data_IF_620460157432
#
_entry.id   IF_620460157432
#
_cell.length_a   1.000
_cell.length_b   1.000
_cell.length_c   1.000
_cell.angle_alpha   90.00
_cell.angle_beta   90.00
_cell.angle_gamma   90.00
#
_symmetry.space_group_name_H-M   'P 1'
#
loop_
_entity.id
_entity.type
_entity.pdbx_description
1 polymer ?
#
# COMPACT_ATOMS: atom_id res chain seq x y z
N UNK A 1 5.04 -12.32 -18.04
CA UNK A 1 4.85 -10.94 -17.77
C UNK A 1 5.35 -10.14 -16.72
N UNK A 2 5.56 -8.80 -16.78
CA UNK A 2 6.21 -8.36 -15.93
C UNK A 2 4.69 -8.03 -14.86
N UNK A 3 5.71 -8.96 -13.78
CA UNK A 3 4.86 -9.07 -11.86
C UNK A 3 4.85 -7.29 -11.48
N UNK A 4 4.06 -7.09 -11.00
CA UNK A 4 3.73 -5.74 -10.16
C UNK A 4 3.42 -6.55 -8.77
N UNK A 5 4.61 -6.32 -8.04
CA UNK A 5 3.59 -6.51 -6.46
C UNK A 5 3.19 -5.09 -5.75
N UNK A 6 1.82 -5.43 -4.82
CA UNK A 6 1.91 -4.56 -4.39
C UNK A 6 0.73 -4.66 -2.91
N UNK A 7 0.68 -3.85 -1.98
CA UNK A 7 0.39 -4.08 -0.52
C UNK A 7 -0.83 -4.04 -0.46
N UNK A 8 -1.90 -5.06 0.04
CA UNK A 8 -3.48 -5.20 0.42
C UNK A 8 -3.84 -3.69 1.49
N UNK A 9 -4.78 -3.33 1.27
CA UNK A 9 -5.36 -2.10 1.82
C UNK A 9 -5.96 -2.47 2.86
N UNK A 10 -6.39 -1.99 4.09
CA UNK A 10 -7.59 -1.70 4.97
C UNK A 10 -8.72 -1.44 4.48
N UNK A 11 -8.78 -0.71 3.76
CA UNK A 11 -10.05 -0.31 2.86
C UNK A 11 -10.34 -1.09 1.51
N UNK A 12 -11.72 -2.02 1.94
CA UNK A 12 -12.02 -2.98 1.05
C UNK A 12 -13.39 -2.50 0.42
N UNK A 13 -14.14 -2.61 -0.96
CA UNK A 13 -15.40 -1.93 -1.30
C UNK A 13 -16.26 -3.25 -0.90
N UNK A 14 -16.00 -4.57 -0.37
CA UNK A 14 -16.98 -5.05 -0.13
C UNK A 14 -16.80 -5.37 1.74
N UNK A 15 -17.80 -5.28 2.20
CA UNK A 15 -17.51 -5.79 3.80
C UNK A 15 -17.62 -6.58 4.01
N UNK A 16 -16.73 -7.16 4.99
CA UNK A 16 -16.13 -8.21 5.19
C UNK A 16 -16.98 -9.14 6.13
N UNK A 17 -16.74 -10.50 6.21
CA UNK A 17 -17.43 -11.68 6.93
C UNK A 17 -17.19 -11.50 8.39
N UNK A 18 -18.05 -11.63 8.96
CA UNK A 18 -17.81 -10.88 10.47
C UNK A 18 -17.07 -12.27 11.13
N UNK A 19 -16.93 -13.53 10.66
CA UNK A 19 -15.65 -14.55 10.65
C UNK A 19 -14.67 -13.82 10.25
N UNK A 20 -14.34 -13.32 9.56
CA UNK A 20 -13.02 -12.76 8.97
C UNK A 20 -12.74 -11.85 9.60
N UNK A 21 -12.67 -11.41 11.14
CA UNK A 21 -12.13 -10.30 11.63
C UNK A 21 -10.60 -10.82 12.71
N UNK A 22 -9.40 -10.50 12.77
CA UNK A 22 -8.17 -10.81 13.45
C UNK A 22 -9.11 -10.67 15.05
N UNK A 23 -9.55 -9.53 15.35
CA UNK A 23 -9.90 -9.33 17.17
C UNK A 23 -10.56 -10.45 17.03
N UNK A 24 -11.18 -11.20 16.34
CA UNK A 24 -12.14 -12.45 17.14
C UNK A 24 -11.34 -13.76 17.47
N UNK A 25 -10.03 -13.80 16.63
CA UNK A 25 -9.03 -14.54 16.87
C UNK A 25 -8.15 -14.50 18.55
N UNK A 26 -8.41 -15.76 19.58
CA UNK A 26 -7.59 -16.34 20.44
C UNK A 26 -6.51 -16.26 20.14
N UNK A 27 -5.62 -15.78 21.17
CA UNK A 27 -4.31 -15.39 21.59
C UNK A 27 -3.53 -16.94 21.46
N UNK A 28 -2.53 -17.16 21.06
CA UNK A 28 -1.99 -18.42 21.06
C UNK A 28 -0.33 -18.41 20.20
N UNK A 29 -0.33 -19.65 20.11
CA UNK A 29 0.81 -19.92 19.20
C UNK A 29 1.06 -19.23 18.03
N UNK A 30 2.11 -19.24 17.01
CA UNK A 30 1.98 -18.94 15.52
C UNK A 30 0.90 -19.65 14.97
N UNK A 31 1.32 -21.17 15.17
CA UNK A 31 0.62 -22.53 14.52
C UNK A 31 -0.52 -22.28 14.79
N UNK A 32 -0.95 -22.44 15.59
CA UNK A 32 -2.52 -21.93 16.51
C UNK A 32 -3.16 -20.97 15.64
N UNK A 33 -2.90 -19.93 15.88
CA UNK A 33 -3.74 -18.54 14.93
C UNK A 33 -3.72 -18.89 13.99
N UNK A 34 -2.48 -18.74 13.21
CA UNK A 34 -2.52 -18.99 11.64
C UNK A 34 -3.23 -20.78 10.93
N UNK A 35 -3.50 -21.75 11.64
CA UNK A 35 -4.49 -22.69 11.77
C UNK A 35 -6.31 -22.38 11.56
N UNK A 36 -6.16 -21.54 12.80
CA UNK A 36 -7.92 -20.98 13.46
C UNK A 36 -8.15 -19.84 12.25
N UNK A 37 -7.44 -18.75 11.76
CA UNK A 37 -7.47 -18.13 10.78
C UNK A 37 -7.51 -18.88 9.19
N UNK A 38 -6.58 -19.94 8.57
CA UNK A 38 -6.77 -20.58 8.02
C UNK A 38 -8.40 -21.26 7.98
N UNK A 39 -8.46 -21.88 8.77
CA UNK A 39 -9.95 -22.34 9.24
C UNK A 39 -11.09 -21.65 8.82
N UNK A 40 -11.21 -20.11 9.13
CA UNK A 40 -12.22 -19.34 9.20
C UNK A 40 -12.03 -19.08 7.38
N UNK A 41 -11.52 -19.04 7.01
CA UNK A 41 -10.98 -18.67 5.82
C UNK A 41 -11.70 -20.01 4.77
N UNK A 42 -11.63 -20.79 5.03
CA UNK A 42 -12.14 -22.07 4.35
C UNK A 42 -13.85 -22.39 4.41
N UNK A 43 -14.14 -21.63 6.12
CA UNK A 43 -15.59 -21.50 5.99
C UNK A 43 -16.57 -20.31 5.25
N UNK A 44 -15.89 -19.35 4.76
CA UNK A 44 -16.35 -18.46 4.03
C UNK A 44 -16.46 -18.43 2.36
N UNK A 45 -17.15 -17.90 2.18
CA UNK A 45 -17.38 -17.63 0.53
C UNK A 45 -17.12 -16.46 0.06
N UNK A 46 -15.76 -16.91 -1.33
CA UNK A 46 -15.27 -15.42 -2.15
C UNK A 46 -16.32 -14.93 -2.40
N UNK A 47 -16.09 -13.60 -2.79
CA UNK A 47 -16.88 -12.01 -3.08
C UNK A 47 -16.49 -11.56 -4.04
N UNK A 48 -15.51 -11.67 -4.33
CA UNK A 48 -15.03 -11.05 -5.82
C UNK A 48 -13.49 -11.40 -5.95
N UNK A 49 -13.14 -11.01 -7.19
CA UNK A 49 -11.64 -10.91 -7.48
C UNK A 49 -10.54 -9.96 -6.75
N UNK A 50 -9.29 -10.60 -6.29
CA UNK A 50 -8.60 -9.49 -5.24
C UNK A 50 -8.71 -8.20 -5.74
N UNK A 51 -8.20 -7.91 -7.29
CA UNK A 51 -7.98 -6.40 -8.28
C UNK A 51 -9.55 -5.59 -7.86
N UNK A 52 -10.61 -6.09 -7.15
CA UNK A 52 -12.07 -5.56 -7.08
C UNK A 52 -12.40 -5.68 -5.76
N UNK A 53 -11.39 -6.20 -5.00
CA UNK A 53 -11.78 -5.96 -3.37
C UNK A 53 -10.94 -4.87 -2.83
N UNK A 54 -9.76 -4.92 -3.13
CA UNK A 54 -8.97 -3.57 -2.48
C UNK A 54 -9.07 -2.05 -2.99
N UNK A 55 -9.14 -1.18 -2.34
CA UNK A 55 -9.80 0.25 -2.74
C UNK A 55 -8.46 0.85 -2.58
N UNK A 56 -9.13 2.72 -3.43
CA UNK A 56 -8.02 3.52 -2.48
C UNK A 56 -7.14 4.10 -3.54
N UNK A 57 -6.25 5.16 -3.27
CA UNK A 57 -5.48 5.78 -4.32
C UNK A 57 -4.24 4.40 -4.18
N UNK A 58 -3.78 4.43 -3.55
CA UNK A 58 -2.39 3.58 -3.63
C UNK A 58 -2.87 2.18 -4.21
N UNK A 59 -3.92 1.49 -4.00
CA UNK A 59 -4.14 0.33 -4.93
C UNK A 59 -4.32 0.61 -6.87
N UNK A 60 -5.16 1.51 -6.78
CA UNK A 60 -5.72 1.89 -7.73
C UNK A 60 -4.47 2.52 -9.01
N UNK A 61 -3.45 2.89 -8.37
CA UNK A 61 -2.04 3.08 -9.04
C UNK A 61 -1.69 2.04 -9.29
N UNK A 62 -1.23 1.03 -8.64
CA UNK A 62 -0.58 -0.11 -8.79
C UNK A 62 -1.54 -1.24 -9.93
N UNK A 63 -2.76 -1.02 -9.53
CA UNK A 63 -3.74 -1.46 -10.88
C UNK A 63 -3.52 -0.91 -12.65
N UNK A 64 -3.08 0.39 -12.15
CA UNK A 64 -2.94 0.89 -13.86
C UNK A 64 -1.38 0.70 -13.52
N UNK A 65 -0.52 0.52 -13.08
CA UNK A 65 1.20 0.45 -13.36
C UNK A 65 0.96 -1.26 -13.87
N UNK A 66 -0.03 -1.98 -13.58
CA UNK A 66 -0.22 -4.07 -14.49
C UNK A 66 -0.46 -3.37 -15.45
N UNK A 67 -1.53 -2.77 -15.29
CA UNK A 67 -2.18 -2.70 -16.55
C UNK A 67 -1.31 -2.36 -17.71
N UNK A 68 -0.66 -0.99 -17.57
CA UNK A 68 0.25 -0.28 -18.31
C UNK A 68 1.53 -0.92 -18.65
N UNK A 69 2.03 -1.94 -17.94
CA UNK A 69 3.00 -3.05 -17.91
C UNK A 69 2.35 -4.81 -18.67
N UNK A 70 0.72 -4.41 -19.17
CA UNK A 70 0.38 -6.12 -19.54
C UNK A 70 0.67 -6.77 -18.68
N UNK A 71 0.77 -7.10 -17.41
CA UNK A 71 1.22 -7.79 -16.47
C UNK A 71 0.65 -8.12 -15.32
N UNK A 72 1.23 -8.76 -14.65
CA UNK A 72 0.49 -9.48 -13.96
C UNK A 72 0.76 -8.56 -11.98
N UNK A 73 -0.74 -9.07 -12.24
CA UNK A 73 -0.68 -8.04 -10.37
C UNK A 73 -0.75 -9.00 -9.46
N UNK A 74 -0.14 -8.90 -8.48
CA UNK A 74 -0.15 -9.74 -7.03
C UNK A 74 0.20 -8.59 -6.00
N UNK A 75 -0.64 -9.30 -5.10
CA UNK A 75 -0.91 -8.28 -3.45
C UNK A 75 -1.01 -9.46 -2.64
N UNK A 76 0.76 -8.81 -1.85
CA UNK A 76 1.46 -9.37 -0.63
C UNK A 76 0.25 -8.45 0.88
N UNK A 77 -0.61 -9.76 0.59
CA UNK A 77 -1.89 -9.34 2.00
C UNK A 77 -1.59 -10.25 3.21
N UNK A 78 -1.87 -9.16 4.52
CA UNK A 78 -1.74 -9.30 5.42
C UNK A 78 -2.17 -11.02 6.16
N UNK A 79 -3.36 -10.79 5.35
CA UNK A 79 -4.21 -11.80 5.68
C UNK A 79 -4.51 -13.14 4.77
N UNK A 80 -4.30 -12.69 3.57
CA UNK A 80 -4.43 -13.86 2.82
C UNK A 80 -3.11 -14.89 1.91
N UNK A 81 -1.69 -14.32 2.66
CA UNK A 81 -0.58 -14.63 2.23
C UNK A 81 0.17 -13.63 1.00
N UNK A 82 0.26 -14.37 -0.47
CA UNK A 82 0.10 -14.09 -1.58
C UNK A 82 -0.80 -13.82 -2.37
N UNK A 83 -1.27 -13.32 -3.21
CA UNK A 83 -2.65 -13.71 -3.91
C UNK A 83 -2.50 -12.94 -5.43
N UNK A 84 -3.00 -13.61 -6.63
CA UNK A 84 -3.23 -13.29 -7.61
C UNK A 84 -4.31 -12.04 -8.00
N UNK A 85 -4.39 -10.80 -8.43
CA UNK A 85 -5.13 -9.96 -9.05
C UNK A 85 -6.73 -10.89 -9.46
N UNK A 86 -6.58 -11.53 -10.06
CA UNK A 86 -7.28 -12.38 -10.67
C UNK A 86 -7.94 -13.97 -9.79
N UNK A 87 -7.74 -14.09 -8.37
CA UNK A 87 -8.01 -15.18 -7.83
C UNK A 87 -8.63 -14.13 -6.86
N UNK A 88 -10.31 -15.32 -7.06
CA UNK A 88 -11.32 -15.08 -6.10
C UNK A 88 -11.05 -14.86 -4.68
N UNK A 89 -11.34 -14.32 -3.95
CA UNK A 89 -11.19 -14.10 -2.24
C UNK A 89 -12.10 -13.34 -1.84
N UNK A 90 -12.80 -13.97 -0.22
CA UNK A 90 -13.16 -13.42 1.08
C UNK A 90 -13.38 -11.91 1.02
N UNK A 91 -14.04 -10.92 1.26
CA UNK A 91 -13.59 -10.27 2.83
C UNK A 91 -13.10 -10.18 3.61
N UNK A 92 -12.39 -9.78 4.66
CA UNK A 92 -11.85 -9.84 5.80
C UNK A 92 -11.18 -8.54 6.56
N UNK A 93 -11.04 -8.86 7.68
CA UNK A 93 -10.58 -6.78 8.35
C UNK A 93 -9.38 -8.34 9.45
N UNK A 94 -8.02 -7.77 8.67
CA UNK A 94 -7.08 -8.08 9.45
C UNK A 94 -5.95 -7.05 8.77
N UNK A 95 -4.83 -6.72 9.91
CA UNK A 95 -3.93 -5.93 9.95
C UNK A 95 -2.70 -6.94 10.18
N UNK A 96 -1.38 -5.96 9.70
CA UNK A 96 -0.35 -6.44 10.77
C UNK A 96 0.19 -4.89 11.49
N UNK A 97 -0.16 -4.21 10.82
CA UNK A 97 0.07 -2.22 11.45
C UNK A 97 -0.65 -2.38 12.81
N UNK A 98 0.32 -2.39 13.83
CA UNK A 98 -0.09 -1.71 15.26
C UNK A 98 -1.25 -0.70 15.49
N UNK A 99 -2.03 -0.46 16.19
CA UNK A 99 -2.62 0.41 16.98
C UNK A 99 -3.95 -0.09 16.67
N UNK A 100 -4.84 -1.27 15.94
CA UNK A 100 -5.90 -2.02 15.97
C UNK A 100 -5.95 -3.12 16.72
N UNK A 101 -7.49 -3.26 16.80
CA UNK A 101 -7.62 -4.67 17.78
C UNK A 101 -7.47 -5.77 16.35
N UNK A 102 -7.48 -5.40 15.02
CA UNK A 102 -7.53 -6.50 13.99
C UNK A 102 -6.16 -6.69 13.50
N UNK A 103 -5.04 -5.85 14.49
CA UNK A 103 -3.62 -6.24 14.70
C UNK A 103 -3.42 -8.01 14.72
N UNK A 104 -3.24 -8.87 14.10
CA UNK A 104 -2.92 -10.03 14.14
C UNK A 104 -1.66 -10.37 15.33
N UNK A 105 -0.81 -9.02 14.86
CA UNK A 105 0.15 -9.35 16.42
C UNK A 105 -0.14 -9.46 17.58
N UNK A 106 -1.13 -8.62 17.54
CA UNK A 106 -1.45 -8.58 18.98
C UNK A 106 -2.42 -9.95 19.85
N UNK A 107 -2.57 -11.01 19.02
CA UNK A 107 -2.85 -12.69 19.04
C UNK A 107 -1.94 -13.30 19.19
N UNK A 108 -0.45 -12.73 18.82
CA UNK A 108 0.82 -13.89 18.43
C UNK A 108 1.79 -13.84 20.17
N UNK A 109 1.91 -14.72 20.47
CA UNK A 109 2.84 -14.98 21.22
C UNK A 109 4.22 -13.79 20.84
N UNK A 110 4.87 -13.54 22.24
CA UNK A 110 5.90 -12.03 22.26
C UNK A 110 7.40 -13.09 20.88
N UNK A 111 7.99 -12.34 20.14
CA UNK A 111 8.82 -12.40 19.26
C UNK A 111 8.59 -13.31 18.04
N UNK A 112 7.27 -13.44 17.52
CA UNK A 112 6.74 -13.52 16.75
C UNK A 112 6.70 -12.50 15.93
N UNK A 113 7.44 -12.67 14.42
CA UNK A 113 7.80 -11.34 13.82
C UNK A 113 6.43 -11.40 12.55
N UNK A 114 6.26 -10.31 11.93
CA UNK A 114 5.03 -10.48 10.49
C UNK A 114 5.51 -10.80 9.76
N UNK A 115 6.79 -10.85 9.21
CA UNK A 115 7.45 -12.64 8.51
C UNK A 115 7.42 -13.75 8.96
N UNK A 116 6.91 -14.09 9.74
CA UNK A 116 6.84 -15.09 10.92
C UNK A 116 5.30 -15.82 10.49
N UNK A 117 4.52 -14.65 10.88
CA UNK A 117 3.08 -14.99 10.20
C UNK A 117 2.69 -15.18 8.85
N UNK A 118 3.44 -14.15 7.63
CA UNK A 118 2.89 -14.44 6.53
C UNK A 118 3.77 -15.58 5.87
N UNK A 119 4.72 -16.01 6.29
CA UNK A 119 5.12 -17.68 6.35
C UNK A 119 4.01 -18.36 6.57
N UNK A 120 3.64 -18.47 7.63
CA UNK A 120 2.67 -19.41 8.00
C UNK A 120 1.35 -19.15 7.16
N UNK A 121 1.41 -18.29 6.45
CA UNK A 121 -0.15 -18.33 5.62
C UNK A 121 0.32 -19.01 4.09
N UNK A 122 1.30 -18.99 4.11
CA UNK A 122 2.32 -19.85 3.05
C UNK A 122 2.64 -18.43 2.01
N UNK A 123 2.65 -17.65 1.92
CA UNK A 123 3.04 -15.91 1.81
C UNK A 123 4.76 -16.15 0.75
N UNK A 124 5.49 -16.85 1.53
CA UNK A 124 7.09 -16.97 0.97
C UNK A 124 6.81 -17.95 0.17
N UNK A 125 6.38 -18.98 -0.01
CA UNK A 125 6.63 -20.30 -0.87
C UNK A 125 6.05 -19.57 -1.90
N UNK A 126 4.21 -18.94 -2.12
CA UNK A 126 3.91 -18.40 -3.23
C UNK A 126 4.88 -17.50 -3.59
N UNK A 127 5.01 -16.41 -3.49
CA UNK A 127 6.15 -15.73 -3.68
C UNK A 127 7.59 -15.63 -4.60
N UNK A 128 8.09 -16.93 -3.68
CA UNK A 128 9.26 -17.57 -4.23
C UNK A 128 8.92 -18.03 -5.67
N UNK A 129 7.74 -19.04 -5.78
CA UNK A 129 7.31 -19.40 -7.32
C UNK A 129 7.06 -18.40 -8.08
N UNK A 130 6.06 -17.21 -7.72
CA UNK A 130 6.28 -16.40 -8.83
C UNK A 130 6.97 -15.80 -9.72
N UNK A 131 8.24 -15.41 -8.28
CA UNK A 131 9.33 -14.89 -8.98
C UNK A 131 10.30 -15.32 -9.82
N UNK A 132 10.05 -16.76 -9.04
CA UNK A 132 11.40 -17.71 -10.05
C UNK A 132 11.25 -18.09 -11.28
N UNK A 133 9.41 -18.07 -11.28
CA UNK A 133 8.65 -18.57 -12.62
C UNK A 133 8.57 -17.47 -13.99
N UNK A 134 8.90 -15.95 -13.57
CA UNK A 134 8.36 -15.14 -14.10
C UNK A 134 10.17 -14.57 -14.62
N UNK A 135 10.14 -14.92 -15.87
CA UNK A 135 11.65 -14.57 -16.87
C UNK A 135 11.83 -13.10 -17.04
N UNK A 136 10.66 -11.93 -16.66
CA UNK A 136 10.88 -10.38 -17.09
C UNK A 136 11.18 -10.18 -15.49
N UNK A 137 10.83 -8.75 -15.45
CA UNK A 137 11.11 -7.51 -14.52
C UNK A 137 9.88 -7.76 -13.71
N UNK A 138 10.19 -7.56 -12.36
CA UNK A 138 9.39 -7.89 -10.98
C UNK A 138 9.27 -6.21 -10.50
N UNK A 139 8.29 -5.78 -10.26
CA UNK A 139 8.37 -4.50 -9.92
C UNK A 139 7.98 -4.58 -8.54
N UNK A 140 8.72 -4.39 -7.21
CA UNK A 140 8.26 -3.96 -6.02
C UNK A 140 7.64 -3.12 -5.86
N UNK A 141 6.41 -2.56 -5.97
CA UNK A 141 5.87 -1.75 -5.45
C UNK A 141 5.28 -1.59 -3.86
N UNK A 142 5.84 -1.72 -2.81
CA UNK A 142 5.48 -2.22 -1.50
C UNK A 142 5.95 -0.98 -0.46
N UNK A 143 4.89 -0.36 0.24
CA UNK A 143 5.29 0.15 1.82
C UNK A 143 6.39 -0.21 2.52
N UNK A 144 6.96 0.26 3.73
CA UNK A 144 8.24 -0.31 4.09
C UNK A 144 7.73 -1.60 4.85
N UNK A 145 6.59 -1.58 5.92
CA UNK A 145 6.61 -2.65 6.86
C UNK A 145 5.58 -3.63 5.75
N UNK A 146 5.39 -3.60 4.94
CA UNK A 146 5.04 -5.05 3.32
C UNK A 146 6.21 -5.29 3.06
N UNK A 147 7.16 -4.48 2.77
CA UNK A 147 8.95 -4.49 2.12
C UNK A 147 9.52 -5.68 3.23
N UNK A 148 9.27 -4.99 4.37
CA UNK A 148 9.62 -5.77 5.45
C UNK A 148 9.44 -7.22 5.79
N UNK A 149 8.22 -7.07 5.81
CA UNK A 149 7.31 -8.29 6.05
C UNK A 149 7.95 -9.69 4.48
N UNK A 150 7.84 -8.89 3.87
CA UNK A 150 8.74 -10.06 2.71
C UNK A 150 10.15 -10.12 2.28
N UNK A 151 10.72 -9.02 3.23
CA UNK A 151 12.66 -9.24 3.06
C UNK A 151 12.84 -10.49 3.67
N UNK A 152 13.03 -11.86 4.42
CA UNK A 152 13.18 -12.37 4.70
C UNK A 152 13.37 -13.38 3.60
N UNK A 153 11.78 -13.28 2.72
CA UNK A 153 11.84 -14.19 1.95
C UNK A 153 12.67 -14.22 0.87
N UNK A 154 12.58 -12.55 0.49
CA UNK A 154 13.72 -12.18 -0.92
C UNK A 154 15.06 -12.47 -0.67
N UNK A 155 15.30 -12.60 0.34
CA UNK A 155 17.16 -13.01 0.81
C UNK A 155 16.97 -14.38 0.31
N UNK A 156 16.20 -15.14 0.28
CA UNK A 156 16.18 -16.85 -0.08
C UNK A 156 16.24 -16.99 -1.74
N UNK A 157 16.27 -15.78 -2.38
CA UNK A 157 16.57 -16.03 -3.86
C UNK A 157 17.88 -15.69 -4.34
N UNK A 158 18.34 -16.62 -5.80
CA UNK A 158 19.23 -17.01 -5.74
C UNK A 158 20.21 -15.09 -6.64
N UNK A 159 20.91 -14.99 -7.12
CA UNK A 159 21.35 -13.63 -7.32
C UNK A 159 20.75 -13.68 -8.59
N UNK A 160 20.92 -15.01 -9.58
CA UNK A 160 20.71 -14.58 -11.13
C UNK A 160 19.19 -14.54 -11.14
N UNK A 161 18.33 -14.82 -9.94
CA UNK A 161 16.53 -14.44 -9.56
C UNK A 161 16.30 -12.72 -9.33
N UNK A 162 17.24 -12.38 -8.41
CA UNK A 162 17.26 -11.04 -8.16
C UNK A 162 17.29 -10.59 -8.70
N UNK A 163 18.28 -10.26 -10.29
CA UNK A 163 18.30 -9.41 -10.91
C UNK A 163 17.14 -9.08 -11.96
N UNK A 164 16.05 -9.54 -11.59
CA UNK A 164 14.79 -9.30 -12.45
C UNK A 164 13.94 -8.25 -11.40
N UNK A 165 14.53 -8.19 -10.05
CA UNK A 165 13.60 -7.00 -8.91
C UNK A 165 14.27 -5.44 -9.65
N UNK A 166 13.12 -4.98 -9.69
CA UNK A 166 13.03 -3.32 -9.47
C UNK A 166 12.22 -3.10 -7.70
N UNK A 167 13.13 -2.47 -7.08
CA UNK A 167 12.02 -1.90 -5.84
C UNK A 167 11.95 -0.18 -5.98
N UNK A 168 11.18 0.31 -6.18
CA UNK A 168 10.35 1.33 -6.07
C UNK A 168 9.75 1.77 -4.67
N UNK A 169 9.78 1.30 -3.58
CA UNK A 169 8.91 1.60 -2.66
C UNK A 169 9.71 1.14 -1.58
N UNK A 170 9.11 1.83 -0.18
CA UNK A 170 9.55 0.59 1.39
C UNK A 170 11.23 1.39 1.41
N UNK A 171 11.33 2.91 1.45
CA UNK A 171 12.58 3.57 1.83
C UNK A 171 13.05 3.28 2.82
N UNK A 172 11.96 3.24 4.19
CA UNK A 172 12.81 3.09 5.40
C UNK A 172 12.50 1.10 5.84
N UNK A 173 13.25 0.87 5.50
CA UNK A 173 13.30 -1.00 5.51
C UNK A 173 14.87 -1.08 6.36
N UNK A 174 14.67 -0.85 8.14
CA UNK A 174 16.31 -1.33 8.35
C UNK A 174 16.95 -2.34 7.79
N UNK A 175 18.21 -2.78 7.85
CA UNK A 175 18.93 -4.08 7.85
C UNK A 175 18.32 -4.62 6.59
N UNK A 176 18.05 -4.34 5.39
CA UNK A 176 17.90 -4.78 4.17
C UNK A 176 18.85 -5.53 3.71
N UNK A 177 19.02 -6.91 3.15
CA UNK A 177 20.20 -7.34 2.89
C UNK A 177 20.31 -6.59 1.39
N UNK A 178 21.69 -6.35 1.91
CA UNK A 178 22.31 -5.74 0.58
C UNK A 178 22.24 -6.17 -0.34
N UNK A 179 22.11 -7.62 -0.81
CA UNK A 179 22.06 -8.16 -2.17
C UNK A 179 20.58 -7.78 -2.92
N UNK A 180 19.57 -7.79 -1.79
CA UNK A 180 18.11 -6.80 -2.57
C UNK A 180 18.48 -5.29 -2.63
N UNK A 181 18.90 -4.78 -1.22
CA UNK A 181 18.80 -3.13 -1.73
C UNK A 181 19.95 -2.64 -3.38
N UNK A 182 20.37 -3.47 -3.73
CA UNK A 182 21.21 -2.88 -5.23
C UNK A 182 20.46 -3.09 -6.05
N UNK A 183 18.88 -3.95 -5.78
CA UNK A 183 17.74 -3.62 -7.00
C UNK A 183 16.81 -2.61 -6.67
N UNK A 184 17.01 -1.00 -5.70
CA UNK A 184 16.44 -0.55 -5.40
C UNK A 184 16.57 0.85 -6.28
N UNK A 185 15.57 1.41 -6.71
CA UNK A 185 15.48 2.60 -7.86
C UNK A 185 15.85 3.45 -7.13
N UNK A 186 15.99 5.06 -7.24
CA UNK A 186 16.04 6.10 -6.67
C UNK A 186 15.27 6.72 -6.24
N UNK A 187 13.69 6.39 -6.16
CA UNK A 187 12.69 7.50 -6.12
C UNK A 187 12.81 7.88 -4.70
N UNK A 188 12.93 9.15 -4.84
CA UNK A 188 12.79 9.59 -3.50
C UNK A 188 10.99 10.73 -3.56
N UNK A 189 11.29 11.58 -2.40
CA UNK A 189 10.23 12.82 -2.21
C UNK A 189 9.99 13.20 -3.61
N UNK A 190 10.83 13.86 -4.31
CA UNK A 190 10.60 14.83 -5.84
C UNK A 190 9.59 14.11 -6.40
N UNK A 191 9.15 12.77 -6.45
CA UNK A 191 7.71 11.82 -6.97
C UNK A 191 6.95 13.30 -6.47
N UNK A 192 6.73 13.67 -5.68
CA UNK A 192 5.88 14.20 -4.00
C UNK A 192 5.62 16.09 -4.83
N UNK A 193 6.19 16.57 -5.63
CA UNK A 193 6.95 17.61 -6.03
C UNK A 193 5.83 18.65 -7.01
N UNK A 194 5.97 19.42 -6.89
CA UNK A 194 5.21 20.09 -8.10
C UNK A 194 5.55 19.82 -9.84
N UNK A 195 6.44 19.21 -9.80
CA UNK A 195 6.39 19.14 -11.40
C UNK A 195 6.44 17.76 -11.68
N UNK A 196 6.26 16.83 -10.45
CA UNK A 196 5.52 15.25 -10.31
C UNK A 196 4.22 15.25 -11.50
N UNK A 197 4.08 14.78 -12.74
CA UNK A 197 2.61 14.08 -13.20
C UNK A 197 1.86 13.14 -12.08
N UNK A 198 2.24 12.81 -10.86
CA UNK A 198 2.15 12.09 -10.58
C UNK A 198 2.41 12.56 -8.60
N UNK A 199 1.68 13.78 -8.49
CA UNK A 199 2.31 14.20 -7.35
C UNK A 199 1.04 13.45 -6.08
N UNK A 200 1.75 13.33 -4.45
CA UNK A 200 0.36 12.34 -3.70
C UNK A 200 0.75 12.58 -2.41
N UNK A 201 0.85 11.48 -1.24
CA UNK A 201 0.83 11.33 -0.15
C UNK A 201 2.17 9.98 -0.01
N UNK A 202 2.78 10.07 0.98
CA UNK A 202 3.37 8.86 1.79
C UNK A 202 2.41 7.78 1.81
N UNK A 203 1.78 7.11 2.06
CA UNK A 203 0.71 6.34 1.77
C UNK A 203 0.37 5.57 0.54
N UNK A 204 0.82 6.52 -0.73
CA UNK A 204 0.85 6.04 -2.13
C UNK A 204 1.89 6.07 -2.61
N UNK A 205 2.70 6.50 -2.39
CA UNK A 205 4.05 6.66 -2.92
C UNK A 205 4.58 5.49 -3.55
N UNK A 206 4.88 4.30 -3.11
CA UNK A 206 5.18 3.18 -3.68
C UNK A 206 4.50 3.21 -4.94
N UNK A 207 3.27 2.58 -4.85
CA UNK A 207 2.01 2.81 -6.33
C UNK A 207 2.31 3.30 -6.95
N UNK A 208 2.77 5.03 -6.85
CA UNK A 208 2.80 6.00 -7.60
C UNK A 208 4.00 5.44 -8.35
N UNK A 209 5.43 5.40 -7.85
CA UNK A 209 6.88 5.04 -8.13
C UNK A 209 6.57 3.66 -9.03
N UNK A 210 6.09 2.36 -8.83
CA UNK A 210 5.32 1.76 -9.56
C UNK A 210 5.14 2.29 -10.93
N UNK A 211 4.15 2.82 -10.97
CA UNK A 211 2.84 3.05 -11.79
C UNK A 211 4.14 4.19 -13.10
N UNK A 212 4.95 5.59 -12.24
CA UNK A 212 5.93 6.29 -12.84
C UNK A 212 7.00 5.58 -13.61
N UNK A 213 7.29 4.12 -12.96
CA UNK A 213 8.68 2.98 -13.28
C UNK A 213 8.16 2.46 -14.28
N UNK A 214 7.00 2.17 -14.60
CA UNK A 214 6.49 1.31 -15.67
C UNK A 214 6.09 2.60 -16.78
N UNK A 215 5.27 3.60 -16.51
CA UNK A 215 4.76 4.38 -17.73
C UNK A 215 6.30 5.38 -18.55
N UNK A 216 7.30 5.27 -17.52
CA UNK A 216 8.37 6.43 -18.19
C UNK A 216 9.49 5.85 -18.31
N UNK A 217 9.39 4.62 -18.06
CA UNK A 217 11.25 4.03 -17.93
C UNK A 217 11.18 2.51 -18.55
N UNK A 218 10.14 1.36 -18.09
CA UNK A 218 10.25 0.17 -18.09
C UNK A 218 9.61 -0.09 -19.95
N UNK A 219 8.57 0.51 -20.12
CA UNK A 219 7.95 1.01 -21.46
C UNK A 219 9.29 1.15 -22.55
N UNK A 220 10.23 2.12 -22.54
CA UNK A 220 11.16 2.33 -22.90
C UNK A 220 12.67 1.81 -23.25
N UNK A 221 12.52 1.24 -21.93
CA UNK A 221 13.89 0.35 -21.73
C UNK A 221 13.50 -1.33 -20.86
N UNK A 222 12.54 -2.27 -21.58
CA UNK A 222 11.40 -3.37 -20.99
C UNK A 222 13.06 -4.38 -20.54
N UNK A 223 14.02 -4.74 -21.04
CA UNK A 223 14.76 -5.83 -21.27
C UNK A 223 16.54 -4.95 -20.13
N UNK A 224 16.54 -3.84 -20.36
CA UNK A 224 17.38 -2.87 -19.33
C UNK A 224 18.36 -3.54 -17.89
N UNK A 225 19.28 -3.51 -17.89
CA UNK A 225 19.85 -3.70 -16.64
C UNK A 225 19.42 -2.73 -15.69
N UNK A 226 19.85 -3.28 -13.80
CA UNK A 226 19.40 -2.67 -12.99
C UNK A 226 19.76 -0.90 -13.03
N UNK A 227 21.14 -1.15 -13.35
CA UNK A 227 21.96 0.71 -13.67
C UNK A 227 20.80 1.58 -14.55
N UNK A 228 21.11 1.11 -15.78
CA UNK A 228 20.31 1.90 -16.82
C UNK A 228 18.94 2.18 -16.21
N UNK A 229 18.20 1.31 -15.66
CA UNK A 229 16.93 1.58 -15.01
C UNK A 229 16.93 2.58 -13.98
N UNK A 230 18.68 2.84 -13.02
CA UNK A 230 18.57 3.51 -12.08
C UNK A 230 19.24 5.24 -12.62
N UNK A 231 19.80 4.80 -13.94
CA UNK A 231 20.35 6.28 -14.32
C UNK A 231 18.99 6.78 -14.90
N UNK A 232 17.72 5.88 -15.86
CA UNK A 232 16.51 6.70 -16.12
C UNK A 232 15.97 7.35 -15.45
N UNK A 233 15.45 6.70 -14.02
CA UNK A 233 14.77 7.28 -13.25
C UNK A 233 15.40 8.62 -12.55
N UNK A 234 16.65 8.14 -12.14
CA UNK A 234 17.57 9.23 -11.81
C UNK A 234 16.91 10.57 -12.77
N UNK A 235 17.42 10.44 -13.93
CA UNK A 235 17.42 11.67 -15.38
C UNK A 235 15.84 12.12 -15.80
N UNK A 236 14.69 11.24 -15.08
CA UNK A 236 13.45 11.80 -15.01
C UNK A 236 12.54 12.88 -14.18
N UNK A 237 13.48 12.36 -12.70
CA UNK A 237 13.44 13.47 -11.56
C UNK A 237 14.44 14.37 -11.47
N UNK A 238 15.47 14.80 -12.38
CA UNK A 238 16.63 15.37 -11.90
C UNK A 238 16.10 16.78 -11.56
N UNK A 239 15.05 17.65 -12.59
CA UNK A 239 15.02 18.72 -12.76
C UNK A 239 13.58 18.80 -11.24
N UNK A 240 13.28 18.26 -10.70
CA UNK A 240 11.73 17.90 -9.95
C UNK A 240 12.24 18.65 -8.65
N UNK A 241 11.71 19.59 -8.24
CA UNK A 241 11.21 19.81 -6.65
C UNK A 241 10.79 19.12 -5.76
N UNK A 242 11.63 19.32 -4.44
CA UNK A 242 10.66 18.68 -3.67
C UNK A 242 9.78 18.88 -2.72
N UNK A 243 8.75 18.38 -2.49
CA UNK A 243 7.32 19.12 -1.85
C UNK A 243 8.11 20.09 -0.81
N UNK A 244 7.40 21.08 -0.94
CA UNK A 244 7.30 22.09 0.34
C UNK A 244 6.16 21.70 1.09
N UNK A 245 6.54 21.56 2.67
CA UNK A 245 5.63 21.40 3.41
C UNK A 245 5.20 22.88 3.91
N UNK A 246 3.60 23.07 3.74
CA UNK A 246 2.97 24.33 3.78
C UNK A 246 2.90 23.75 5.68
N UNK A 247 3.25 24.80 6.32
CA UNK A 247 3.45 25.46 7.47
C UNK A 247 1.62 26.12 7.59
N UNK A 248 0.50 24.84 8.18
CA UNK A 248 -0.47 25.12 7.86
C UNK A 248 -0.75 25.70 9.35
N UNK A 249 -1.64 26.65 9.67
CA UNK A 249 -2.19 27.12 10.92
C UNK A 249 -3.21 26.05 11.48
N UNK A 250 -2.27 25.31 12.51
CA UNK A 250 -3.01 24.18 13.52
C UNK A 250 -4.41 25.41 14.32
N UNK A 251 -5.94 24.44 13.78
CA UNK A 251 -6.81 25.14 14.78
C UNK A 251 -7.46 23.94 15.28
N UNK A 252 -8.04 24.29 16.39
CA UNK A 252 -9.27 23.51 17.52
C UNK A 252 -10.22 22.85 17.01
N UNK A 253 -10.61 21.83 17.30
CA UNK A 253 -12.43 21.43 16.77
C UNK A 253 -13.41 22.19 16.00
N UNK A 254 -13.37 23.16 17.32
CA UNK A 254 -14.53 24.15 17.53
C UNK A 254 -14.28 25.20 16.50
N UNK A 255 -13.37 25.75 15.82
CA UNK A 255 -13.04 26.44 15.39
C UNK A 255 -12.84 25.78 13.51
N UNK A 256 -12.65 24.94 13.39
CA UNK A 256 -12.52 23.76 12.43
C UNK A 256 -14.36 23.25 11.83
N UNK A 257 -14.69 23.37 13.04
CA UNK A 257 -16.08 23.16 12.57
C UNK A 257 -16.99 24.35 11.99
N UNK A 258 -16.72 25.39 12.50
CA UNK A 258 -16.98 26.60 12.30
C UNK A 258 -16.51 26.87 11.05
N UNK A 259 -15.20 26.73 10.99
CA UNK A 259 -14.93 26.41 9.19
C UNK A 259 -15.40 26.01 8.32
N UNK A 260 -15.58 24.92 8.40
CA UNK A 260 -16.66 23.48 7.40
C UNK A 260 -17.93 24.16 7.54
N UNK A 261 -18.60 24.95 8.14
CA UNK A 261 -19.74 25.08 8.20
C UNK A 261 -20.14 26.49 7.33
N UNK A 262 -19.73 27.52 7.60
CA UNK A 262 -19.21 28.99 6.88
C UNK A 262 -18.78 28.14 5.14
N UNK A 263 -18.23 27.42 4.99
CA UNK A 263 -17.57 26.81 3.66
C UNK A 263 -18.13 25.93 3.10
N UNK A 264 -19.21 24.88 3.79
CA UNK A 264 -20.57 24.31 3.48
C UNK A 264 -21.13 24.05 2.31
N UNK A 265 -21.57 25.21 2.07
CA UNK A 265 -22.61 25.53 0.78
C UNK A 265 -21.60 25.86 -0.48
N UNK A 266 -20.14 26.71 0.07
CA UNK A 266 -19.29 26.22 -1.54
C UNK A 266 -18.98 25.32 -2.31
N UNK A 267 -18.76 24.35 -1.19
CA UNK A 267 -18.24 22.78 -0.76
C UNK A 267 -18.98 22.27 -1.59
N UNK A 268 -20.54 22.48 -1.79
CA UNK A 268 -21.78 21.54 -1.95
C UNK A 268 -21.78 20.32 -1.16
N UNK A 269 -21.09 20.38 0.00
CA UNK A 269 -21.48 19.77 1.31
C UNK A 269 -19.98 18.45 0.71
N UNK A 270 -19.34 18.43 -0.01
CA UNK A 270 -18.55 17.63 -0.72
C UNK A 270 -17.51 17.79 0.60
N UNK A 271 -16.72 16.48 0.90
CA UNK A 271 -15.47 16.93 2.04
C UNK A 271 -14.13 16.38 1.15
N UNK A 272 -13.97 16.48 -0.06
CA UNK A 272 -12.70 16.57 -0.70
C UNK A 272 -12.95 18.33 -0.80
N UNK A 273 -13.61 18.63 -1.40
CA UNK A 273 -13.80 20.05 -2.20
C UNK A 273 -13.33 20.91 -0.55
N UNK A 274 -14.37 20.91 0.57
CA UNK A 274 -13.94 21.27 1.67
C UNK A 274 -12.27 21.47 2.05
N UNK A 275 -11.64 19.70 1.92
CA UNK A 275 -10.64 19.90 2.38
C UNK A 275 -9.45 20.89 1.70
N UNK A 276 -9.68 21.05 0.32
CA UNK A 276 -9.49 21.74 -0.23
C UNK A 276 -9.20 23.25 -0.62
N UNK A 277 -10.39 23.52 -0.13
CA UNK A 277 -10.31 25.24 0.55
C UNK A 277 -10.03 25.25 2.14
N UNK A 278 -9.81 24.22 2.65
CA UNK A 278 -8.99 24.37 4.05
C UNK A 278 -7.56 24.94 3.63
N UNK A 279 -7.46 23.96 2.66
CA UNK A 279 -5.58 23.78 2.56
C UNK A 279 -5.27 24.63 1.52
N UNK A 280 -5.81 24.85 0.44
CA UNK A 280 -5.09 25.73 -0.63
C UNK A 280 -5.20 27.38 -0.39
N UNK A 281 -7.05 27.35 0.26
CA UNK A 281 -7.19 29.04 -0.14
C UNK A 281 -7.15 29.07 1.52
N UNK A 282 -7.25 28.67 2.79
CA UNK A 282 -7.70 29.04 4.14
C UNK A 282 -5.90 28.93 4.98
N UNK A 283 -5.08 27.89 4.11
CA UNK A 283 -3.69 27.97 5.00
C UNK A 283 -4.14 27.01 6.51
N UNK A 284 -5.28 26.04 6.66
CA UNK A 284 -5.18 25.29 7.90
C UNK A 284 -5.04 24.02 7.63
N UNK A 285 -4.00 23.61 8.91
CA UNK A 285 -3.61 22.54 8.87
C UNK A 285 -4.82 21.43 9.37
N UNK A 286 -4.95 20.22 8.94
CA UNK A 286 -5.44 19.43 9.53
C UNK A 286 -5.09 18.34 9.26
N UNK A 287 -4.95 17.05 9.98
CA UNK A 287 -5.30 15.56 9.88
C UNK A 287 -6.36 15.15 9.00
N UNK A 288 -6.28 14.04 7.88
CA UNK A 288 -7.28 13.78 7.31
C UNK A 288 -7.98 12.90 8.11
N UNK A 289 -7.97 12.22 9.46
CA UNK A 289 -9.24 11.79 10.11
C UNK A 289 -9.96 12.34 11.10
N UNK A 290 -8.85 12.94 11.73
CA UNK A 290 -10.08 14.39 12.32
C UNK A 290 -10.87 15.26 11.50
N UNK A 291 -10.43 15.74 10.38
CA UNK A 291 -11.43 16.34 9.67
C UNK A 291 -12.31 15.13 9.02
N UNK A 292 -12.24 14.16 8.34
CA UNK A 292 -13.27 13.23 8.34
C UNK A 292 -14.41 13.00 9.38
N UNK A 293 -14.19 12.75 10.22
CA UNK A 293 -14.71 12.72 11.56
C UNK A 293 -15.84 14.15 12.04
N UNK A 294 -15.22 15.26 11.88
CA UNK A 294 -15.77 16.92 12.00
C UNK A 294 -16.62 17.19 10.64
N UNK A 295 -16.41 16.20 9.60
CA UNK A 295 -17.38 16.55 8.53
C UNK A 295 -18.47 15.61 8.43
N UNK A 296 -18.70 14.42 9.03
CA UNK A 296 -19.33 13.22 9.55
C UNK A 296 -20.45 13.49 10.14
N UNK A 297 -20.04 14.51 11.78
CA UNK A 297 -20.71 15.02 13.03
C UNK A 297 -21.52 16.48 11.90
N UNK A 298 -20.98 17.20 11.65
CA UNK A 298 -21.85 18.37 10.46
C UNK A 298 -22.80 17.71 9.34
N UNK A 299 -22.48 16.65 8.91
CA UNK A 299 -23.39 16.19 8.00
C UNK A 299 -24.81 15.51 8.97
N UNK A 300 -24.28 14.94 9.87
CA UNK A 300 -25.45 14.54 10.57
C UNK A 300 -26.21 15.53 11.21
N UNK A 301 -25.82 16.74 11.33
CA UNK A 301 -26.15 17.79 11.97
C UNK A 301 -27.41 18.62 11.09
N UNK A 302 -27.17 18.28 9.79
CA UNK A 302 -27.67 18.63 8.61
C UNK A 302 -28.84 18.17 7.77
N UNK A 303 -28.56 16.19 8.39
CA UNK A 303 -29.94 15.74 7.80
C UNK A 303 -31.15 15.63 8.76
N UNK A 304 -31.31 16.49 9.55
CA UNK A 304 -32.07 16.74 10.86
C UNK A 304 -32.66 17.47 10.52
#
# INVERSE_FOLDING_TARGET
MTVILTACTQRKRVTHNTLLCAHDLSGGTLSDVAAAWRERISRVEVVCKAKDLYCGRSFFEALKAAQRAQGDLYIVSAGLGLVSGNDEVPAYNLTVSKGTNDCVMGKLERGVSEADWWEALGGSKALLEVIEKEPRIVVVGLPSPYLRMIAPTLARLSSDVLHKLRIVGGRDVPDLDPRIEAFRLPYDDRLDGPESSLPGTKADFASRAARHFVEEILVNAPLASIDVHRSLAEASMSTWGRPVAKVGTRVSDADLKSIVRTNWTRAEGRSTKLLRILRDELNVACEQKRFSKLVADIRGEKVT
#
